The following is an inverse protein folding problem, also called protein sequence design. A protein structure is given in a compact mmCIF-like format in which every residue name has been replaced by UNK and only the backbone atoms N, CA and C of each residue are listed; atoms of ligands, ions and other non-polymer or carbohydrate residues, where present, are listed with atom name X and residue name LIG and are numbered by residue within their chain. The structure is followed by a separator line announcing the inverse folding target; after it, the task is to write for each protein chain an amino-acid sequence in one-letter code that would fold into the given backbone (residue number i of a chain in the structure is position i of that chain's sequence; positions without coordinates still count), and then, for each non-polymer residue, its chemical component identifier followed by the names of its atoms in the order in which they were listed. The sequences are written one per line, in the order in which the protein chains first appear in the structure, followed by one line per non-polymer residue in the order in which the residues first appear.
data_IF_086610215959
#
_entry.id   IF_086610215959
#
_cell.length_a   1.000
_cell.length_b   1.000
_cell.length_c   1.000
_cell.angle_alpha   90.00
_cell.angle_beta   90.00
_cell.angle_gamma   90.00
#
_symmetry.space_group_name_H-M   'P 1'
#
loop_
_entity.id
_entity.type
_entity.pdbx_description
1 polymer ?
#
# COMPACT_ATOMS: atom_id res chain seq x y z
N UNK A 1 -13.28 1.20 -7.17
CA UNK A 1 -13.35 -0.09 -6.97
C UNK A 1 -12.85 -0.73 -5.64
N UNK A 2 -12.80 -2.46 -5.57
CA UNK A 2 -12.69 -2.39 -3.99
C UNK A 2 -11.24 -2.31 -3.75
N UNK A 3 -10.51 -3.08 -5.28
CA UNK A 3 -9.23 -3.10 -4.89
C UNK A 3 -8.57 -1.71 -4.28
N UNK A 4 -8.47 -0.60 -4.84
CA UNK A 4 -8.29 0.99 -4.24
C UNK A 4 -8.46 1.12 -2.42
N UNK A 5 -9.54 0.67 -1.97
CA UNK A 5 -9.66 0.29 -0.96
C UNK A 5 -8.57 -0.24 -0.13
N UNK A 6 -8.31 -1.49 -0.30
CA UNK A 6 -7.71 -2.55 0.31
C UNK A 6 -6.32 -1.69 0.14
N UNK A 7 -5.97 -1.19 -1.13
CA UNK A 7 -4.47 -0.73 -1.09
C UNK A 7 -4.72 0.67 0.04
N UNK A 8 -5.26 1.01 0.01
CA UNK A 8 -5.82 2.63 1.03
C UNK A 8 -5.60 1.90 2.49
N UNK A 9 -6.38 1.02 2.77
CA UNK A 9 -6.06 0.66 4.13
C UNK A 9 -4.73 0.03 4.25
N UNK A 10 -4.07 -0.86 3.51
CA UNK A 10 -2.26 -1.51 3.91
C UNK A 10 -1.38 -0.12 3.91
N UNK A 11 -1.73 1.12 2.89
CA UNK A 11 -1.27 2.15 2.87
C UNK A 11 -1.37 2.97 4.07
N UNK A 12 -2.54 3.35 4.53
CA UNK A 12 -1.99 3.86 6.21
C UNK A 12 -2.20 3.09 7.27
N UNK A 13 -2.05 1.35 7.22
CA UNK A 13 -1.51 0.54 8.30
C UNK A 13 0.03 0.93 8.03
N UNK A 14 0.84 1.07 7.52
CA UNK A 14 2.14 1.38 7.18
C UNK A 14 2.74 2.53 7.36
N UNK A 15 1.65 4.08 6.89
CA UNK A 15 2.02 4.77 7.41
C UNK A 15 2.18 4.99 9.12
N UNK A 16 0.99 4.59 9.74
CA UNK A 16 0.71 4.70 11.34
C UNK A 16 2.03 3.93 11.73
N UNK A 17 2.34 2.51 11.13
CA UNK A 17 3.28 2.27 11.96
C UNK A 17 4.96 2.66 11.73
N UNK A 18 4.97 3.50 10.39
CA UNK A 18 6.08 4.11 10.24
C UNK A 18 6.27 5.72 11.45
N UNK A 19 4.53 6.00 11.66
CA UNK A 19 4.93 7.29 12.53
C UNK A 19 4.72 8.17 11.29
N UNK A 20 4.72 8.23 10.12
CA UNK A 20 4.54 8.99 8.86
C UNK A 20 6.12 9.38 8.44
N UNK A 21 6.75 8.91 8.92
CA UNK A 21 8.38 7.93 8.14
C UNK A 21 9.03 7.77 6.79
N UNK A 22 7.55 7.19 5.96
CA UNK A 22 7.66 6.37 4.94
C UNK A 22 7.34 7.31 3.66
N UNK A 23 8.21 7.26 2.72
CA UNK A 23 7.59 7.94 1.60
C UNK A 23 6.28 7.23 1.35
N UNK A 24 4.87 7.90 1.31
CA UNK A 24 3.80 7.32 0.53
C UNK A 24 3.58 7.01 -0.85
N UNK A 25 4.90 7.80 -1.77
CA UNK A 25 4.62 7.34 -3.27
C UNK A 25 5.45 5.81 -2.78
N UNK A 26 6.79 5.74 -2.34
CA UNK A 26 7.65 4.00 -2.44
C UNK A 26 6.45 3.35 -2.28
N UNK A 27 5.71 3.50 -0.72
CA UNK A 27 4.85 2.35 -0.16
C UNK A 27 3.63 1.89 -0.50
N UNK A 28 3.02 3.32 -1.43
CA UNK A 28 1.97 2.41 -2.70
C UNK A 28 2.54 1.85 -4.01
N UNK A 29 3.57 2.48 -4.39
CA UNK A 29 4.53 1.68 -5.24
C UNK A 29 4.53 0.19 -5.30
N UNK A 30 5.31 -0.60 -4.14
CA UNK A 30 5.17 -1.89 -2.95
C UNK A 30 4.39 -2.60 -2.55
N UNK A 31 2.96 -1.76 -2.44
CA UNK A 31 2.05 -2.50 -2.22
C UNK A 31 1.17 -2.75 -3.81
N UNK A 32 1.12 -2.25 -4.40
CA UNK A 32 0.52 -2.21 -5.70
C UNK A 32 1.36 -3.27 -6.40
N UNK A 33 3.02 -3.62 -6.64
CA UNK A 33 3.95 -4.42 -6.98
C UNK A 33 3.30 -5.69 -6.72
N UNK A 34 3.05 -6.03 -5.07
CA UNK A 34 3.09 -7.19 -4.21
C UNK A 34 1.17 -7.56 -4.82
N UNK A 35 0.33 -6.72 -4.90
CA UNK A 35 -0.75 -7.30 -5.58
C UNK A 35 -1.00 -7.38 -6.97
N UNK A 36 -0.47 -6.87 -7.61
CA UNK A 36 -0.55 -7.47 -9.32
C UNK A 36 0.31 -8.44 -9.63
N UNK A 37 1.46 -9.02 -8.63
CA UNK A 37 1.91 -10.08 -8.40
C UNK A 37 1.44 -11.46 -8.39
N UNK A 38 0.03 -11.39 -7.85
CA UNK A 38 -0.90 -12.44 -7.52
C UNK A 38 -2.13 -12.57 -8.22
N UNK A 39 -2.02 -12.22 -9.29
CA UNK A 39 -3.24 -11.82 -10.68
C UNK A 39 -2.77 -12.58 -11.82
N UNK A 40 -2.51 -14.08 -11.48
CA UNK A 40 -2.14 -14.20 -13.30
C UNK A 40 -3.67 -13.69 -14.28
#
# INVERSE_FOLDING_TARGET
NGEDRLIGFFVGQVMKKTKGRADPRVVNRIIRKNVKQNNP
#
